data_IF_601021097481
#
_entry.id   IF_601021097481
#
_cell.length_a   1.000
_cell.length_b   1.000
_cell.length_c   1.000
_cell.angle_alpha   90.00
_cell.angle_beta   90.00
_cell.angle_gamma   90.00
#
_symmetry.space_group_name_H-M   'P 1'
#
loop_
_entity.id
_entity.type
_entity.pdbx_description
1 polymer ?
#
# COMPACT_ATOMS: atom_id res chain seq x y z
N UNK A 1 -1.78 1.70 18.67
CA UNK A 1 -1.00 2.09 17.67
C UNK A 1 -1.46 1.72 16.79
N UNK A 2 -1.52 2.52 15.70
CA UNK A 2 -2.21 2.01 14.42
C UNK A 2 -1.03 3.19 13.10
N UNK A 3 -1.42 2.04 12.20
CA UNK A 3 -0.31 2.27 10.90
C UNK A 3 -1.21 2.78 9.48
N UNK A 4 -0.97 4.08 9.10
CA UNK A 4 -1.77 4.69 7.91
C UNK A 4 -0.86 4.33 7.22
N UNK A 5 -1.31 3.54 6.02
CA UNK A 5 -0.06 3.18 4.77
C UNK A 5 -1.20 3.56 3.77
N UNK A 6 -0.17 3.50 2.34
CA UNK A 6 -1.07 3.07 1.24
C UNK A 6 -0.46 1.94 0.52
N UNK A 7 -1.17 1.34 -0.56
CA UNK A 7 -1.06 0.19 -0.96
C UNK A 7 -0.69 0.48 -2.78
N UNK A 8 0.20 0.93 -3.20
CA UNK A 8 0.53 0.88 -4.73
C UNK A 8 0.23 -0.35 -5.35
N UNK A 9 -0.61 -0.25 -6.91
CA UNK A 9 -0.73 -1.50 -7.42
C UNK A 9 -0.30 -0.84 -9.11
N UNK A 10 0.34 -1.31 -9.88
CA UNK A 10 0.48 -0.93 -10.98
C UNK A 10 -0.67 -1.51 -12.01
N UNK A 11 -1.49 -0.67 -12.39
CA UNK A 11 -2.66 -1.01 -13.46
C UNK A 11 -1.95 -0.79 -15.16
N UNK A 12 -0.43 -0.01 -15.25
CA UNK A 12 0.23 0.11 -16.22
C UNK A 12 1.31 0.32 -16.09
N UNK A 13 2.06 0.88 -17.29
CA UNK A 13 3.76 0.89 -17.39
C UNK A 13 3.51 2.61 -16.47
N UNK A 14 2.90 3.63 -16.48
CA UNK A 14 2.81 4.69 -16.15
C UNK A 14 1.37 5.15 -15.08
N UNK A 15 0.46 4.05 -14.53
CA UNK A 15 -0.23 4.32 -13.68
C UNK A 15 -0.21 3.38 -12.63
N UNK A 16 -0.06 3.96 -11.48
CA UNK A 16 -0.29 3.20 -10.33
C UNK A 16 -1.78 3.79 -9.45
N UNK A 17 -2.42 2.60 -8.86
CA UNK A 17 -3.40 3.57 -8.00
C UNK A 17 -2.77 2.93 -6.80
N UNK A 18 -2.81 4.05 -5.86
CA UNK A 18 -2.84 3.96 -4.43
C UNK A 18 -4.33 4.28 -3.20
N UNK A 19 -4.40 2.71 -3.00
CA UNK A 19 -5.20 2.44 -2.22
C UNK A 19 -4.97 2.98 -0.72
N UNK A 20 -6.18 4.01 0.20
CA UNK A 20 -5.76 4.25 1.49
C UNK A 20 -5.98 3.17 1.97
N UNK A 21 -5.33 2.43 3.05
CA UNK A 21 -5.24 1.36 4.22
C UNK A 21 -5.00 2.03 5.94
N UNK A 22 -5.24 1.74 6.68
CA UNK A 22 -5.35 1.39 8.12
C UNK A 22 -5.47 0.25 8.41
N UNK A 23 -4.40 -0.38 9.27
CA UNK A 23 -4.38 -1.31 10.67
C UNK A 23 -3.97 -0.85 11.93
N UNK A 24 -4.61 -1.55 12.66
CA UNK A 24 -4.98 -0.93 13.96
C UNK A 24 -3.61 -2.25 14.57
N UNK A 25 -2.40 -1.33 14.54
CA UNK A 25 -1.30 -2.57 15.27
C UNK A 25 -0.12 -1.71 15.00
N UNK A 26 1.18 -2.58 14.67
CA UNK A 26 2.33 -2.37 14.93
C UNK A 26 2.65 -2.73 13.49
N UNK A 27 3.54 -1.84 12.39
CA UNK A 27 3.50 -2.09 10.70
C UNK A 27 4.18 -3.21 10.69
N UNK A 28 4.62 -4.63 11.23
CA UNK A 28 5.33 -5.45 11.25
C UNK A 28 4.09 -6.44 11.05
N UNK A 29 3.26 -6.07 11.54
CA UNK A 29 2.34 -7.25 11.30
C UNK A 29 0.95 -6.60 9.77
N UNK A 30 1.17 -6.10 9.04
CA UNK A 30 1.54 -5.33 7.93
C UNK A 30 0.97 -6.35 6.75
N UNK A 31 2.10 -6.65 6.81
CA UNK A 31 2.19 -7.48 5.58
C UNK A 31 2.00 -9.03 5.98
N UNK A 32 1.49 -9.66 7.17
CA UNK A 32 1.16 -10.83 7.36
C UNK A 32 -0.72 -10.48 6.66
N UNK A 33 -0.94 -9.55 7.90
CA UNK A 33 -2.55 -9.30 7.22
C UNK A 33 -3.12 -8.97 5.97
N UNK A 34 -1.89 -8.09 4.79
CA UNK A 34 -2.04 -8.03 3.35
C UNK A 34 -1.97 -9.71 2.87
N UNK A 35 -1.18 -10.79 3.21
CA UNK A 35 -0.80 -11.75 2.38
C UNK A 35 -2.13 -12.78 1.81
N UNK A 36 -3.39 -12.71 2.61
CA UNK A 36 -4.62 -13.26 1.96
C UNK A 36 -4.77 -12.76 0.44
N UNK A 37 -4.26 -11.00 0.41
CA UNK A 37 -5.63 -10.38 -0.56
C UNK A 37 -4.38 -10.27 -1.35
N UNK A 38 -5.29 -10.34 -2.88
CA UNK A 38 -4.96 -10.52 -3.94
C UNK A 38 -4.62 -8.75 -4.40
N UNK A 39 -4.24 -8.55 -5.35
CA UNK A 39 -4.25 -6.94 -6.01
C UNK A 39 -5.35 -6.70 -6.30
N UNK A 40 -5.65 -7.44 -7.24
CA UNK A 40 -7.41 -7.34 -7.64
C UNK A 40 -8.02 -6.85 -6.17
N UNK A 41 -8.40 -7.69 -5.04
CA UNK A 41 -9.49 -7.83 -3.79
C UNK A 41 -9.25 -5.91 -3.42
N UNK A 42 -7.62 -6.23 -3.04
CA UNK A 42 -7.13 -4.21 -3.13
C UNK A 42 -7.84 -3.16 -3.77
N UNK A 43 -7.57 -3.06 -5.20
CA UNK A 43 -8.60 -2.51 -5.75
C UNK A 43 -9.57 -2.68 -6.00
N UNK A 44 -10.55 -3.32 -5.86
CA UNK A 44 -12.21 -3.77 -5.36
C UNK A 44 -12.56 -2.85 -4.20
N UNK A 45 -11.48 -2.64 -3.13
CA UNK A 45 -11.69 -2.46 -1.91
C UNK A 45 -11.99 -0.70 -2.31
N UNK A 46 -11.16 -0.06 -2.53
CA UNK A 46 -10.93 1.18 -3.32
C UNK A 46 -10.19 1.85 -1.61
N UNK A 47 -10.86 1.94 -0.59
CA UNK A 47 -10.83 2.71 0.57
C UNK A 47 -10.88 1.78 1.57
N UNK A 48 -9.69 1.00 2.29
CA UNK A 48 -9.87 -0.16 3.22
C UNK A 48 -9.79 1.44 4.89
N UNK A 49 -10.54 0.67 5.84
CA UNK A 49 -10.76 1.67 6.86
C UNK A 49 -9.63 0.39 7.69
N UNK A 50 -9.50 -0.69 8.02
CA UNK A 50 -8.73 -1.79 8.40
C UNK A 50 -8.84 -2.73 7.95
N UNK A 51 -7.19 -3.26 7.95
CA UNK A 51 -6.93 -4.29 6.85
C UNK A 51 -6.95 -5.76 8.13
N UNK A 52 -7.67 -6.36 7.76
CA UNK A 52 -7.15 -8.14 8.67
C UNK A 52 -7.28 -9.19 7.33
N UNK A 53 -7.00 -10.41 8.45
CA UNK A 53 -5.90 -11.41 7.52
C UNK A 53 -7.75 -12.13 6.82
N UNK A 54 -8.38 -11.73 7.79
CA UNK A 54 -9.73 -12.27 7.20
C UNK A 54 -10.89 -11.76 6.75
N UNK A 55 -10.84 -9.89 7.06
CA UNK A 55 -11.44 -9.40 6.22
C UNK A 55 -10.95 -7.90 6.08
N UNK A 56 -11.24 -7.35 4.65
CA UNK A 56 -11.16 -6.14 4.86
C UNK A 56 -12.56 -5.22 4.73
N UNK A 57 -12.40 -4.34 5.98
CA UNK A 57 -12.95 -3.50 6.65
C UNK A 57 -12.96 -2.18 5.85
N UNK A 58 -14.05 -1.84 4.64
CA UNK A 58 -14.09 -0.68 3.94
C UNK A 58 -14.90 0.60 3.97
N UNK A 59 -14.41 1.53 3.69
CA UNK A 59 -15.47 2.81 4.21
C UNK A 59 -16.57 2.61 3.11
N UNK A 60 -17.69 3.31 3.94
CA UNK A 60 -18.56 3.40 2.80
C UNK A 60 -19.17 4.58 2.45
N UNK A 61 -19.28 5.61 1.71
CA UNK A 61 -19.11 4.84 0.00
C UNK A 61 -17.46 5.20 0.16
N UNK A 62 -16.40 4.27 -0.21
CA UNK A 62 -15.19 4.22 -0.73
C UNK A 62 -14.89 5.07 -1.99
N UNK A 63 -13.50 6.31 -1.11
CA UNK A 63 -13.38 7.51 -2.49
C UNK A 63 -12.53 6.51 -3.61
N UNK A 64 -12.39 7.14 -4.61
CA UNK A 64 -11.51 6.44 -5.55
C UNK A 64 -9.96 6.34 -5.39
N UNK A 65 -9.00 5.56 -5.79
CA UNK A 65 -7.96 5.29 -5.51
C UNK A 65 -7.44 6.82 -6.69
N UNK A 66 -6.79 7.61 -6.27
CA UNK A 66 -5.60 8.41 -6.76
C UNK A 66 -4.59 7.74 -7.76
N UNK A 67 -4.93 7.74 -9.03
CA UNK A 67 -3.65 7.56 -9.92
C UNK A 67 -2.30 8.28 -10.25
N UNK A 68 -1.42 7.50 -10.08
CA UNK A 68 -0.39 8.38 -9.88
C UNK A 68 1.05 7.56 -10.73
N UNK A 69 1.81 8.11 -11.67
CA UNK A 69 2.84 8.12 -12.46
C UNK A 69 3.99 6.75 -11.99
N UNK A 70 3.94 6.89 -10.87
CA UNK A 70 4.44 5.65 -10.01
C UNK A 70 4.69 5.63 -8.61
N UNK A 71 4.73 4.37 -7.81
CA UNK A 71 4.67 4.33 -6.33
C UNK A 71 5.07 5.35 -5.63
N UNK A 72 4.78 5.98 -4.70
CA UNK A 72 4.87 7.33 -3.91
C UNK A 72 4.31 7.24 -2.36
N UNK A 73 4.97 7.52 -1.49
CA UNK A 73 4.47 7.36 -0.43
C UNK A 73 4.23 8.40 0.40
N UNK A 74 3.00 9.11 0.42
CA UNK A 74 2.49 10.23 0.90
C UNK A 74 2.13 9.91 2.83
N UNK A 75 1.44 8.55 2.75
CA UNK A 75 1.58 8.14 3.95
C UNK A 75 2.73 7.81 5.07
N UNK A 76 2.85 7.49 6.17
CA UNK A 76 3.92 6.26 6.83
C UNK A 76 4.38 5.16 6.28
N UNK A 77 3.71 4.49 5.58
CA UNK A 77 4.27 3.55 4.96
C UNK A 77 3.46 3.24 3.39
N UNK A 78 4.12 2.42 2.86
CA UNK A 78 3.75 2.01 1.18
C UNK A 78 4.63 0.60 0.83
N UNK A 79 3.28 -0.14 0.69
CA UNK A 79 3.24 -1.13 0.24
C UNK A 79 3.04 -1.63 -1.19
N UNK A 80 3.66 -2.44 -1.84
CA UNK A 80 3.48 -2.91 -3.56
C UNK A 80 3.54 -4.08 -3.86
N UNK A 81 3.07 -4.73 -4.67
CA UNK A 81 3.02 -6.38 -5.22
C UNK A 81 4.13 -6.11 -5.85
N UNK A 82 4.87 -7.53 -5.85
CA UNK A 82 6.09 -8.01 -6.13
C UNK A 82 6.22 -9.30 -6.57
N UNK A 83 6.81 -9.48 -7.52
CA UNK A 83 6.58 -11.25 -7.39
C UNK A 83 5.96 -12.00 -6.70
N UNK A 84 4.86 -11.79 -6.73
CA UNK A 84 3.87 -12.63 -6.27
C UNK A 84 3.45 -12.21 -4.25
N UNK A 85 4.09 -11.61 -4.08
CA UNK A 85 3.94 -10.82 -2.70
C UNK A 85 3.22 -9.72 -2.13
N UNK A 86 3.41 -9.14 -1.23
CA UNK A 86 3.36 -7.81 -0.81
C UNK A 86 4.48 -7.21 -0.24
N UNK A 87 5.29 -6.45 -0.28
CA UNK A 87 6.52 -6.04 -0.15
C UNK A 87 6.35 -4.28 0.48
N UNK A 88 7.16 -4.13 1.61
CA UNK A 88 7.15 -2.47 2.13
C UNK A 88 8.41 -1.81 1.14
N UNK A 89 7.73 -0.88 0.71
CA UNK A 89 8.89 0.04 -0.33
C UNK A 89 9.19 1.18 0.43
N UNK A 90 10.42 1.65 0.68
CA UNK A 90 10.67 2.94 1.12
C UNK A 90 11.53 3.66 -0.28
N UNK A 91 10.58 4.65 -0.38
CA UNK A 91 11.29 5.51 -1.85
C UNK A 91 12.48 6.24 -1.82
N UNK A 92 12.70 6.58 0.00
CA UNK A 92 13.52 7.17 0.20
C UNK A 92 15.13 6.96 0.18
N UNK A 93 14.75 5.14 1.15
CA UNK A 93 16.13 4.47 0.79
C UNK A 93 16.94 3.91 -0.69
N UNK A 94 16.06 4.19 -1.71
CA UNK A 94 16.59 3.95 -3.02
C UNK A 94 17.51 5.22 -3.27
N UNK A 95 18.00 5.85 -2.42
CA UNK A 95 18.83 6.85 -2.67
C UNK A 95 20.39 6.46 -2.21
N UNK A 96 21.32 5.88 -3.23
CA UNK A 96 22.49 5.51 -2.68
C UNK A 96 23.59 6.92 -2.59
N UNK A 97 24.13 6.67 -1.56
CA UNK A 97 24.86 7.49 -1.02
C UNK A 97 26.15 8.03 -2.20
N UNK A 98 25.40 9.20 -2.93
CA UNK A 98 26.30 9.96 -4.40
C UNK A 98 26.20 11.14 -3.56
N UNK A 99 26.99 12.00 -2.53
CA UNK A 99 27.67 13.44 -2.90
C UNK A 99 28.05 13.80 -1.46
N UNK A 100 29.89 13.06 -1.32
CA UNK A 100 30.89 13.68 -0.89
C UNK A 100 31.49 14.31 -1.45
N UNK A 101 31.84 15.48 -1.25
CA UNK A 101 33.25 16.13 -1.95
C UNK A 101 33.64 16.20 -0.61
#
# INVERSE_FOLDING_TARGET
MSTRAQIAIQLGPEEWAHVYCHYDGYPEHMLPALTPWTPEDILAAKEIRQVRSDELDCFDPPREPPILPRPTRELCHLYVWQDGAWVELDPEAAQPEALRP
#
